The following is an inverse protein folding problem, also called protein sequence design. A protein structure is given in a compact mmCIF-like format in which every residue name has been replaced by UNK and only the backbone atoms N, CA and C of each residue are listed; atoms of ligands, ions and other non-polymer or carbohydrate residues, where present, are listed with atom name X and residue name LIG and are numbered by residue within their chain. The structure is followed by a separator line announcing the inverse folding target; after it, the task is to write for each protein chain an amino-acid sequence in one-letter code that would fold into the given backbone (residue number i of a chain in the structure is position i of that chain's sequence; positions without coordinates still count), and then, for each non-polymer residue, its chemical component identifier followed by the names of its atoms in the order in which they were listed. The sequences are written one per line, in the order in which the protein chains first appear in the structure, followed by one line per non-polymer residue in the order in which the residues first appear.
data_IF_794231463881
#
_entry.id   IF_794231463881
#
_cell.length_a   1.000
_cell.length_b   1.000
_cell.length_c   1.000
_cell.angle_alpha   90.00
_cell.angle_beta   90.00
_cell.angle_gamma   90.00
#
_symmetry.space_group_name_H-M   'P 1'
#
loop_
_entity.id
_entity.type
_entity.pdbx_description
1 polymer ?
#
# COMPACT_ATOMS: atom_id res chain seq x y z
N UNK A 1 12.07 3.82 15.42
CA UNK A 1 11.19 3.79 14.07
C UNK A 1 12.36 2.45 13.68
N UNK A 2 13.42 2.37 13.62
CA UNK A 2 14.32 1.22 12.31
C UNK A 2 14.47 -0.18 13.42
N UNK A 3 14.14 -0.06 14.81
CA UNK A 3 13.54 -1.40 15.28
C UNK A 3 12.53 -1.96 14.73
N UNK A 4 11.52 -1.15 14.60
CA UNK A 4 10.24 -1.70 14.44
C UNK A 4 10.24 -2.06 12.99
N UNK A 5 11.07 -1.28 11.87
CA UNK A 5 11.25 -1.80 10.74
C UNK A 5 11.90 -2.99 10.55
N UNK A 6 12.90 -3.34 11.32
CA UNK A 6 13.55 -4.55 10.89
C UNK A 6 12.56 -5.71 11.85
N UNK A 7 12.03 -5.37 12.39
CA UNK A 7 10.86 -6.89 12.99
C UNK A 7 9.81 -6.33 12.10
N UNK A 8 9.34 -5.62 11.28
CA UNK A 8 8.28 -5.89 10.67
C UNK A 8 8.98 -6.73 9.21
N UNK A 9 10.18 -6.43 9.09
CA UNK A 9 10.72 -6.36 7.45
C UNK A 9 10.93 -8.36 7.61
N UNK A 10 11.40 -8.75 8.75
CA UNK A 10 11.34 -10.12 8.74
C UNK A 10 10.12 -10.97 9.91
N UNK A 11 9.33 -10.43 9.69
CA UNK A 11 7.89 -10.99 9.74
C UNK A 11 7.02 -10.97 8.36
N UNK A 12 7.25 -10.12 7.25
CA UNK A 12 6.99 -10.26 6.33
C UNK A 12 7.39 -11.18 5.23
N UNK A 13 8.37 -11.04 5.04
CA UNK A 13 9.87 -11.99 4.43
C UNK A 13 8.96 -13.90 5.24
N UNK A 14 9.02 -13.70 6.55
CA UNK A 14 8.57 -15.06 6.42
C UNK A 14 7.87 -15.59 5.91
N UNK A 15 6.63 -14.64 6.03
CA UNK A 15 4.94 -14.80 5.63
C UNK A 15 4.71 -15.15 4.26
N UNK A 16 6.05 -14.11 3.44
CA UNK A 16 5.83 -13.82 1.69
C UNK A 16 6.53 -15.40 0.93
N UNK A 17 7.26 -16.11 2.32
CA UNK A 17 8.21 -17.65 1.36
C UNK A 17 7.09 -18.49 1.97
N UNK A 18 5.79 -18.57 3.11
CA UNK A 18 4.85 -19.28 2.79
C UNK A 18 3.74 -20.18 1.83
N UNK A 19 4.07 -18.93 1.13
CA UNK A 19 3.17 -18.60 -0.05
C UNK A 19 4.03 -19.02 -1.34
N UNK A 20 3.00 -19.20 -2.69
CA UNK A 20 3.76 -18.92 -3.99
C UNK A 20 4.13 -17.29 -4.43
N UNK A 21 4.80 -17.25 -5.13
CA UNK A 21 4.84 -15.59 -5.97
C UNK A 21 3.84 -15.71 -7.24
N UNK A 22 3.63 -14.96 -7.49
CA UNK A 22 2.53 -14.34 -8.66
C UNK A 22 3.71 -13.42 -9.55
N UNK A 23 3.12 -13.53 -11.24
CA UNK A 23 4.07 -13.54 -12.15
C UNK A 23 4.89 -12.01 -11.99
N UNK A 24 4.09 -11.17 -11.63
CA UNK A 24 4.82 -9.65 -11.61
C UNK A 24 5.04 -9.24 -10.07
N UNK A 25 4.94 -9.80 -9.36
CA UNK A 25 5.42 -9.48 -7.47
C UNK A 25 6.71 -9.88 -7.80
N UNK A 26 7.38 -8.54 -7.14
CA UNK A 26 8.86 -8.61 -6.77
C UNK A 26 9.75 -9.29 -6.37
N UNK A 27 10.78 -10.08 -7.46
CA UNK A 27 11.07 -10.82 -7.06
C UNK A 27 12.80 -11.15 -5.81
N UNK A 28 12.75 -9.93 -5.56
CA UNK A 28 14.08 -9.55 -4.61
C UNK A 28 15.40 -9.53 -5.39
N UNK A 29 16.13 -8.74 -5.22
CA UNK A 29 17.18 -8.20 -6.29
C UNK A 29 18.15 -9.78 -5.93
N UNK A 30 18.26 -10.60 -5.39
CA UNK A 30 19.17 -11.89 -4.64
C UNK A 30 18.04 -13.14 -4.24
N UNK A 31 17.98 -14.43 -4.98
CA UNK A 31 17.59 -15.20 -4.76
C UNK A 31 17.60 -15.88 -3.20
N UNK A 32 18.71 -15.45 -2.62
CA UNK A 32 18.86 -15.38 -1.39
C UNK A 32 18.45 -14.28 0.05
N UNK A 33 18.12 -13.31 -0.82
CA UNK A 33 18.01 -12.27 -0.17
C UNK A 33 16.50 -11.85 0.49
N UNK A 34 16.75 -10.71 0.96
CA UNK A 34 14.84 -10.38 1.31
C UNK A 34 14.10 -9.75 -0.13
N UNK A 35 12.85 -10.51 -0.04
CA UNK A 35 11.73 -10.52 -0.89
C UNK A 35 11.64 -9.18 -0.62
N UNK A 36 11.49 -8.25 0.44
CA UNK A 36 10.64 -7.33 0.68
C UNK A 36 11.39 -6.33 1.53
N UNK A 37 11.58 -5.34 1.71
CA UNK A 37 12.54 -4.18 2.32
C UNK A 37 11.20 -3.09 2.76
N UNK A 38 11.51 -2.46 3.75
CA UNK A 38 10.65 -1.22 3.95
C UNK A 38 11.50 0.23 3.51
N UNK A 39 10.97 0.37 2.79
CA UNK A 39 11.88 1.90 2.20
C UNK A 39 11.06 2.91 1.96
N UNK A 40 9.91 3.22 2.67
CA UNK A 40 9.22 4.16 2.70
C UNK A 40 7.97 4.20 3.98
N UNK A 41 7.87 4.90 5.05
CA UNK A 41 6.82 4.48 6.39
C UNK A 41 5.79 5.81 6.17
N UNK A 42 4.92 5.17 6.08
CA UNK A 42 4.09 6.80 6.48
C UNK A 42 2.83 6.61 7.43
N UNK A 43 2.62 7.54 8.15
CA UNK A 43 2.40 7.38 9.52
C UNK A 43 0.86 8.50 9.32
N UNK A 44 -0.22 7.72 10.13
CA UNK A 44 -1.56 8.49 10.07
C UNK A 44 -2.09 8.56 11.92
N UNK A 45 -2.33 9.71 12.09
CA UNK A 45 -3.33 9.49 14.07
C UNK A 45 -4.70 9.38 13.32
N UNK A 46 -5.20 8.57 14.43
CA UNK A 46 -6.98 8.76 14.03
C UNK A 46 -7.26 9.11 15.45
N UNK A 47 -7.43 10.41 15.88
CA UNK A 47 -8.34 10.47 17.46
C UNK A 47 -9.79 10.72 17.18
N UNK A 48 -10.00 10.20 18.63
CA UNK A 48 -11.32 10.46 18.76
C UNK A 48 -12.08 8.73 17.80
N UNK A 49 -13.56 8.83 18.15
CA UNK A 49 -14.68 7.62 17.63
C UNK A 49 -14.49 7.94 15.70
N UNK A 50 -14.79 8.96 15.50
CA UNK A 50 -15.03 9.69 14.41
C UNK A 50 -14.02 10.14 13.47
N UNK A 51 -13.04 9.84 13.63
CA UNK A 51 -11.61 10.44 12.74
C UNK A 51 -11.53 8.79 11.97
N UNK A 52 -11.57 8.85 10.74
CA UNK A 52 -11.56 8.12 9.97
C UNK A 52 -10.93 8.36 8.32
N UNK A 53 -10.95 6.86 7.55
CA UNK A 53 -10.18 6.83 6.48
C UNK A 53 -11.28 6.18 5.49
N UNK A 54 -11.81 6.26 3.97
CA UNK A 54 -13.03 6.18 3.78
C UNK A 54 -12.34 5.08 2.74
N UNK A 55 -12.86 3.99 2.06
CA UNK A 55 -12.77 2.74 1.36
C UNK A 55 -11.69 3.27 0.11
N UNK A 56 -10.73 2.74 0.20
CA UNK A 56 -9.64 2.67 -1.01
C UNK A 56 -8.74 2.05 -1.46
N UNK A 57 -8.01 1.95 -2.18
CA UNK A 57 -6.31 0.93 -2.40
C UNK A 57 -5.54 2.03 -2.50
N UNK A 58 -4.43 1.21 -2.24
CA UNK A 58 -2.87 2.38 -1.83
C UNK A 58 -2.79 2.48 -3.31
N UNK A 59 -2.45 3.49 -3.92
CA UNK A 59 -1.29 4.00 -5.00
C UNK A 59 -0.59 3.12 -5.58
N UNK A 60 -0.54 2.46 -6.62
CA UNK A 60 0.36 1.32 -7.27
C UNK A 60 1.43 1.64 -8.02
N UNK A 61 1.79 3.35 -8.23
CA UNK A 61 2.57 4.18 -8.51
C UNK A 61 4.29 3.40 -8.48
N UNK A 62 4.24 3.12 -7.56
CA UNK A 62 5.86 2.81 -6.56
C UNK A 62 5.87 1.44 -6.15
N UNK A 63 4.61 1.28 -6.06
CA UNK A 63 4.63 0.06 -5.34
C UNK A 63 4.64 -1.30 -6.79
N UNK A 64 4.31 -0.87 -7.70
CA UNK A 64 4.11 -2.01 -8.73
C UNK A 64 2.89 -3.29 -8.66
N UNK A 65 2.74 -4.12 -9.20
CA UNK A 65 1.91 -5.64 -9.06
C UNK A 65 1.86 -6.34 -7.95
N UNK A 66 0.82 -6.43 -7.48
CA UNK A 66 0.68 -7.29 -6.13
C UNK A 66 1.75 -6.75 -5.27
N UNK A 67 1.84 -5.75 -4.77
CA UNK A 67 2.25 -4.77 -3.39
C UNK A 67 1.83 -5.54 -2.32
N UNK A 68 2.85 -6.19 -1.62
CA UNK A 68 2.66 -6.18 0.02
C UNK A 68 3.11 -5.18 0.92
N UNK A 69 2.27 -5.19 1.60
CA UNK A 69 2.17 -3.80 2.23
C UNK A 69 1.92 -4.15 4.08
N UNK A 70 2.54 -3.82 5.22
CA UNK A 70 2.80 -4.05 6.32
C UNK A 70 1.77 -2.68 7.42
N UNK A 71 1.10 -2.79 7.85
CA UNK A 71 0.49 -1.82 8.71
C UNK A 71 0.55 -2.02 10.36
N UNK A 72 1.50 -1.47 11.00
CA UNK A 72 1.36 -1.94 12.57
C UNK A 72 0.45 -0.57 12.99
N UNK A 73 0.22 -0.73 14.14
CA UNK A 73 -1.48 -0.15 15.01
C UNK A 73 -0.62 -0.25 16.24
N UNK A 74 -0.34 0.97 16.79
CA UNK A 74 -0.40 1.61 18.39
C UNK A 74 -1.88 2.40 18.80
N UNK A 75 -1.86 2.31 19.94
CA UNK A 75 -2.79 3.19 20.56
C UNK A 75 -4.14 2.17 20.65
N UNK A 76 -5.07 3.02 20.62
CA UNK A 76 -6.39 3.05 20.45
C UNK A 76 -7.47 1.88 19.68
N UNK A 77 -8.36 0.52 19.87
CA UNK A 77 -8.22 -0.21 19.08
C UNK A 77 -9.07 0.28 18.25
N UNK A 78 -8.83 0.02 17.07
CA UNK A 78 -9.98 0.52 15.91
C UNK A 78 -10.51 -0.89 14.74
N UNK A 79 -11.16 -0.62 13.99
CA UNK A 79 -11.34 -1.38 13.01
C UNK A 79 -10.87 -1.43 11.88
N UNK A 80 -10.56 -2.38 10.92
CA UNK A 80 -9.76 -2.19 9.52
C UNK A 80 -10.20 -3.02 8.94
N UNK A 81 -10.94 -2.42 7.77
CA UNK A 81 -12.04 -3.07 6.93
C UNK A 81 -11.67 -3.10 5.32
N UNK A 82 -12.04 -4.37 5.27
CA UNK A 82 -11.56 -4.51 3.75
C UNK A 82 -13.03 -4.89 3.34
N UNK A 83 -13.30 -4.13 1.99
CA UNK A 83 -14.33 -4.41 0.68
C UNK A 83 -13.91 -4.82 -0.33
N UNK A 84 -14.38 -6.26 -0.82
CA UNK A 84 -14.36 -6.87 -1.91
C UNK A 84 -14.74 -5.67 -3.17
N UNK A 85 -14.51 -5.60 -4.08
CA UNK A 85 -15.17 -4.92 -5.82
C UNK A 85 -14.99 -6.27 -6.80
N UNK A 86 -16.29 -6.37 -6.46
CA UNK A 86 -16.68 -7.53 -7.26
C UNK A 86 -16.64 -6.96 -8.89
N UNK A 87 -16.30 -8.41 -9.31
CA UNK A 87 -16.20 -7.77 -11.25
C UNK A 87 -17.23 -7.97 -11.98
N UNK A 88 -16.88 -6.87 -12.98
CA UNK A 88 -18.15 -6.42 -13.57
C UNK A 88 -19.18 -7.71 -14.00
N UNK A 89 -18.63 -8.64 -14.70
CA UNK A 89 -19.76 -9.45 -14.77
C UNK A 89 -19.83 -10.74 -14.00
N UNK A 90 -19.85 -10.63 -12.48
CA UNK A 90 -20.38 -10.80 -11.04
C UNK A 90 -21.27 -9.67 -10.89
N UNK A 91 -21.14 -8.92 -11.29
CA UNK A 91 -22.82 -7.79 -10.84
C UNK A 91 -23.90 -8.14 -10.71
N UNK A 92 -24.57 -8.43 -9.67
CA UNK A 92 -26.29 -8.37 -9.65
C UNK A 92 -26.07 -9.80 -9.36
N UNK A 93 -25.06 -11.02 -9.52
CA UNK A 93 -25.11 -12.43 -8.86
C UNK A 93 -24.67 -12.57 -7.81
N UNK A 94 -24.13 -11.73 -7.16
CA UNK A 94 -23.40 -11.93 -5.61
C UNK A 94 -23.11 -10.70 -4.93
N UNK A 95 -23.03 -10.77 -3.36
CA UNK A 95 -22.99 -9.29 -2.74
C UNK A 95 -21.39 -9.42 -2.42
N UNK A 96 -20.83 -8.20 -2.42
CA UNK A 96 -19.55 -7.96 -2.11
C UNK A 96 -19.21 -8.18 -0.91
N UNK A 97 -18.09 -9.09 -0.65
CA UNK A 97 -17.64 -9.90 0.51
C UNK A 97 -17.10 -8.29 1.43
N UNK A 98 -17.17 -8.03 3.12
CA UNK A 98 -16.52 -6.86 3.89
C UNK A 98 -16.60 -8.20 5.24
N UNK A 99 -15.00 -7.21 5.49
CA UNK A 99 -14.23 -7.97 6.53
C UNK A 99 -13.68 -7.04 7.56
N UNK A 100 -14.33 -6.89 8.72
CA UNK A 100 -13.70 -5.78 9.51
C UNK A 100 -13.09 -7.11 10.52
N UNK A 101 -11.88 -6.67 10.74
CA UNK A 101 -10.86 -6.69 11.89
C UNK A 101 -10.45 -5.76 12.57
N UNK A 102 -10.41 -6.34 13.46
CA UNK A 102 -10.10 -5.46 15.11
C UNK A 102 -8.76 -5.70 14.73
N UNK A 103 -8.20 -4.28 15.14
CA UNK A 103 -6.32 -4.19 15.41
C UNK A 103 -6.20 -3.40 16.78
N UNK A 104 -6.00 -4.21 17.84
CA UNK A 104 -5.32 -3.67 18.91
C UNK A 104 -4.49 -3.11 18.81
N UNK A 105 -3.60 -2.15 20.39
CA UNK A 105 -2.54 -1.99 20.28
C UNK A 105 -1.50 -3.13 20.06
N UNK A 106 -0.74 -2.75 19.11
CA UNK A 106 0.68 -3.50 19.05
C UNK A 106 0.01 -4.47 17.91
N UNK A 107 -0.57 -4.49 16.86
CA UNK A 107 -0.73 -5.44 16.01
C UNK A 107 -0.41 -5.04 14.65
N UNK A 108 0.02 -6.28 14.13
CA UNK A 108 0.46 -5.52 12.66
C UNK A 108 -0.02 -6.78 11.67
N UNK A 109 -1.15 -6.25 10.98
CA UNK A 109 -1.61 -6.36 9.82
C UNK A 109 -0.51 -6.46 8.47
N UNK A 110 -0.94 -7.50 7.57
CA UNK A 110 0.10 -7.74 6.31
C UNK A 110 -1.21 -7.53 5.19
N UNK A 111 -1.21 -7.19 4.31
CA UNK A 111 -2.16 -6.99 3.05
C UNK A 111 -0.67 -7.32 2.05
N UNK A 112 -0.94 -8.42 2.03
CA UNK A 112 -0.73 -9.87 0.70
C UNK A 112 -1.14 -9.35 -0.36
N UNK A 113 -0.52 -9.98 -1.57
CA UNK A 113 -0.39 -9.72 -2.92
C UNK A 113 -1.68 -9.90 -3.36
N UNK A 114 -2.46 -9.32 -4.26
CA UNK A 114 -4.03 -9.56 -4.70
C UNK A 114 -4.75 -8.63 -3.75
N UNK A 115 -4.16 -8.45 -2.50
CA UNK A 115 -5.01 -7.39 -1.71
C UNK A 115 -5.54 -6.06 -2.44
N UNK A 116 -4.66 -4.89 -2.98
CA UNK A 116 -4.71 -3.73 -3.57
C UNK A 116 -5.30 -3.74 -5.00
N UNK A 117 -5.59 -5.50 -5.76
CA UNK A 117 -6.45 -5.51 -7.23
C UNK A 117 -7.89 -6.10 -6.79
N UNK A 118 -7.79 -6.53 -5.52
CA UNK A 118 -8.88 -7.16 -5.32
C UNK A 118 -9.92 -6.53 -4.01
N UNK A 119 -9.51 -5.59 -3.31
CA UNK A 119 -10.18 -5.17 -2.30
C UNK A 119 -9.88 -3.63 -1.97
N UNK A 120 -10.64 -2.95 -1.53
CA UNK A 120 -10.75 -1.14 -1.25
C UNK A 120 -10.97 -1.58 0.72
N UNK A 121 -9.78 -0.90 1.31
CA UNK A 121 -9.30 -0.61 2.58
C UNK A 121 -9.60 0.54 3.35
N UNK A 122 -10.41 0.71 4.56
CA UNK A 122 -10.91 1.81 5.32
C UNK A 122 -10.73 1.42 6.71
N UNK A 123 -10.19 2.67 7.47
CA UNK A 123 -11.04 2.89 8.79
C UNK A 123 -12.42 3.53 9.10
N UNK A 124 -13.20 2.91 9.02
CA UNK A 124 -14.48 3.66 9.34
C UNK A 124 -14.95 4.05 10.64
N UNK A 125 -15.24 5.50 10.61
CA UNK A 125 -15.85 6.00 12.09
C UNK A 125 -16.64 4.56 13.03
N UNK A 126 -16.32 5.09 14.58
CA UNK A 126 -17.20 4.20 15.14
C UNK A 126 -17.96 4.99 16.16
N UNK A 127 -19.05 4.34 16.89
CA UNK A 127 -20.29 5.33 17.85
C UNK A 127 -19.70 5.38 18.93
N UNK A 128 -18.27 4.31 19.19
CA UNK A 128 -17.88 4.40 20.85
C UNK A 128 -16.45 4.45 20.27
N UNK A 129 -15.34 4.06 21.07
CA UNK A 129 -13.88 3.65 21.35
C UNK A 129 -13.41 3.35 23.00
N UNK A 130 -12.86 2.25 23.12
CA UNK A 130 -12.65 1.92 24.81
C UNK A 130 -11.37 3.00 24.15
N UNK A 131 -10.65 3.62 25.23
CA UNK A 131 -9.51 4.52 25.94
C UNK A 131 -8.05 3.79 26.09
N UNK A 132 -6.99 3.83 25.18
CA UNK A 132 -5.67 2.99 25.32
C UNK A 132 -5.35 3.33 26.73
N UNK A 133 -4.71 2.50 27.57
CA UNK A 133 -4.02 3.05 28.76
C UNK A 133 -3.21 2.26 28.36
N UNK A 134 -1.15 3.31 28.50
CA UNK A 134 -0.33 2.06 28.32
C UNK A 134 0.14 1.82 29.75
N UNK A 135 0.56 0.67 29.49
CA UNK A 135 0.87 -0.29 30.87
C UNK A 135 2.45 0.33 31.65
N UNK A 136 3.03 1.29 30.75
CA UNK A 136 4.43 1.79 31.39
C UNK A 136 4.57 3.26 30.88
N UNK A 137 5.05 4.07 32.10
CA UNK A 137 5.32 5.69 31.68
C UNK A 137 6.32 5.78 30.58
N UNK A 138 6.21 6.96 29.93
CA UNK A 138 7.20 7.55 28.89
C UNK A 138 8.82 7.40 29.27
N UNK A 139 9.51 6.56 28.77
CA UNK A 139 10.78 6.62 28.89
C UNK A 139 11.65 7.47 29.21
N UNK A 140 11.43 8.75 28.54
CA UNK A 140 12.25 9.89 28.53
C UNK A 140 11.38 10.92 29.71
N UNK A 141 10.44 10.51 30.16
CA UNK A 141 9.69 11.32 30.96
C UNK A 141 8.76 10.41 31.98
N UNK A 142 9.30 9.57 32.65
CA UNK A 142 8.82 8.76 33.60
C UNK A 142 7.89 9.51 34.99
N UNK A 143 8.27 10.53 35.42
CA UNK A 143 7.69 11.33 36.33
C UNK A 143 5.55 11.46 35.85
N UNK A 144 5.79 11.60 34.32
CA UNK A 144 4.67 12.67 33.61
C UNK A 144 3.33 11.03 34.41
N UNK A 145 2.34 11.65 34.76
CA UNK A 145 1.27 10.37 35.09
C UNK A 145 1.01 9.57 33.68
N UNK A 146 0.46 8.48 33.39
CA UNK A 146 -0.01 8.09 32.50
C UNK A 146 -1.39 8.76 32.19
N UNK A 147 -1.86 8.97 30.99
CA UNK A 147 -2.99 9.14 30.90
C UNK A 147 -3.49 8.72 29.94
N UNK A 148 -4.98 8.01 29.90
CA UNK A 148 -5.59 7.19 28.81
C UNK A 148 -5.58 8.42 27.41
N UNK A 149 -5.46 7.39 26.22
CA UNK A 149 -5.42 7.73 25.05
C UNK A 149 -6.50 7.53 24.38
N UNK A 150 -7.52 8.26 23.64
CA UNK A 150 -8.42 8.21 22.21
C UNK A 150 -7.45 8.32 21.08
N UNK A 151 -6.05 8.14 20.83
CA UNK A 151 -5.50 8.10 19.42
C UNK A 151 -5.32 6.65 18.95
N UNK A 152 -5.25 6.36 17.57
CA UNK A 152 -4.61 5.45 17.23
C UNK A 152 -3.65 5.80 16.05
N UNK A 153 -2.26 5.49 16.39
CA UNK A 153 -1.25 5.60 15.53
C UNK A 153 -0.86 4.28 14.83
N UNK A 154 -0.96 4.70 12.98
CA UNK A 154 -0.85 4.13 12.45
C UNK A 154 0.34 4.39 11.43
N UNK A 155 1.19 3.22 11.50
CA UNK A 155 2.24 3.17 10.89
C UNK A 155 2.31 1.99 9.19
N UNK A 156 2.19 2.89 7.94
CA UNK A 156 2.08 1.68 7.09
C UNK A 156 3.43 1.59 6.48
N UNK A 157 4.20 0.50 6.02
CA UNK A 157 5.42 0.39 5.98
C UNK A 157 5.17 -0.18 4.26
N UNK A 158 5.65 0.62 3.26
CA UNK A 158 6.09 -0.06 2.23
C UNK A 158 7.33 -0.55 1.44
N UNK A 159 6.87 -1.15 0.30
CA UNK A 159 8.25 -1.16 -0.51
C UNK A 159 7.98 -0.53 -1.72
N UNK A 160 8.82 0.52 -1.82
CA UNK A 160 8.79 1.12 -3.49
C UNK A 160 10.05 0.47 -4.38
N UNK A 161 9.17 -0.06 -5.36
CA UNK A 161 9.99 -0.91 -5.95
C UNK A 161 10.93 -0.16 -6.97
N UNK A 162 12.24 -0.71 -7.40
CA UNK A 162 13.46 0.10 -8.56
C UNK A 162 12.90 0.15 -9.58
N UNK A 163 12.01 -0.95 -10.10
CA UNK A 163 11.13 -1.10 -11.15
C UNK A 163 10.41 -0.32 -11.41
N UNK A 164 9.78 0.39 -10.73
CA UNK A 164 8.70 1.71 -10.27
C UNK A 164 9.49 2.89 -9.97
N UNK A 165 10.24 2.92 -10.22
CA UNK A 165 11.18 4.79 -9.27
C UNK A 165 10.55 5.90 -10.55
N UNK A 166 10.61 6.92 -9.70
CA UNK A 166 9.94 7.98 -10.48
C UNK A 166 10.05 8.07 -11.80
N UNK A 167 11.56 8.00 -12.41
CA UNK A 167 12.03 8.57 -13.38
C UNK A 167 11.36 7.30 -14.51
N UNK A 168 11.00 6.36 -14.15
CA UNK A 168 10.68 5.21 -14.96
C UNK A 168 9.03 4.97 -15.31
N UNK A 169 8.40 6.50 -14.12
CA UNK A 169 7.33 6.57 -14.64
C UNK A 169 6.63 7.16 -16.33
N UNK A 170 5.76 6.38 -16.58
CA UNK A 170 5.61 7.24 -17.87
C UNK A 170 4.93 8.52 -17.34
N UNK A 171 4.82 9.10 -19.00
CA UNK A 171 4.36 10.53 -18.55
C UNK A 171 3.02 10.98 -19.78
N UNK A 172 1.86 11.76 -19.18
CA UNK A 172 0.82 11.45 -19.92
C UNK A 172 1.08 12.68 -21.34
N UNK A 173 0.04 13.00 -22.02
CA UNK A 173 0.20 14.13 -23.29
C UNK A 173 0.27 15.50 -22.72
N UNK A 174 -0.65 15.46 -21.01
CA UNK A 174 -0.42 16.84 -20.89
C UNK A 174 1.17 17.35 -19.58
N UNK A 175 2.01 16.60 -19.78
CA UNK A 175 3.20 16.55 -19.48
C UNK A 175 3.27 15.68 -17.69
N UNK A 176 1.78 15.67 -17.62
CA UNK A 176 2.02 14.97 -16.20
C UNK A 176 2.73 13.52 -15.63
N UNK A 177 3.01 13.28 -14.72
CA UNK A 177 3.81 11.74 -14.35
C UNK A 177 2.13 10.68 -14.41
N UNK A 178 2.19 9.65 -14.76
CA UNK A 178 1.17 8.75 -14.88
C UNK A 178 0.74 7.90 -13.62
N UNK A 179 -0.06 7.67 -13.44
CA UNK A 179 -0.62 6.86 -12.16
C UNK A 179 -0.50 5.14 -12.64
N UNK A 180 -0.02 4.33 -11.36
CA UNK A 180 -0.47 2.58 -12.35
C UNK A 180 -1.76 1.96 -11.03
N UNK A 181 -2.48 1.77 -12.11
CA UNK A 181 -3.66 1.47 -11.45
C UNK A 181 -4.06 0.02 -11.62
N UNK A 182 -4.90 -0.96 -11.18
CA UNK A 182 -5.20 -1.90 -11.39
C UNK A 182 -6.55 -2.43 -11.68
N UNK A 183 -7.34 -3.37 -12.54
CA UNK A 183 -8.22 -3.35 -13.47
C UNK A 183 -8.65 -4.30 -12.52
N UNK A 184 -9.32 -4.05 -11.87
CA UNK A 184 -10.73 -4.15 -10.56
C UNK A 184 -11.65 -4.86 -10.80
N UNK A 185 -12.08 -4.78 -12.14
CA UNK A 185 -13.55 -4.96 -12.41
C UNK A 185 -13.75 -5.69 -13.41
N UNK A 186 -12.46 -6.17 -14.36
CA UNK A 186 -12.43 -6.69 -15.60
C UNK A 186 -11.52 -7.97 -15.40
N UNK A 187 -11.63 -9.02 -14.45
CA UNK A 187 -10.74 -10.02 -13.86
C UNK A 187 -11.81 -11.13 -14.63
N UNK A 188 -11.03 -12.25 -15.17
CA UNK A 188 -11.64 -13.20 -15.98
C UNK A 188 -10.96 -13.90 -15.59
N UNK A 189 -11.46 -15.49 -14.91
CA UNK A 189 -10.87 -16.93 -14.41
C UNK A 189 -9.45 -16.31 -14.36
N UNK A 190 -8.62 -17.52 -14.93
CA UNK A 190 -7.19 -17.55 -15.08
C UNK A 190 -6.55 -16.54 -15.46
N UNK A 191 -6.92 -15.47 -15.83
CA UNK A 191 -6.25 -14.46 -16.72
C UNK A 191 -5.60 -13.44 -15.49
N UNK A 192 -4.19 -13.10 -15.57
CA UNK A 192 -3.33 -12.52 -15.04
C UNK A 192 -4.16 -11.05 -14.91
N UNK A 193 -4.11 -10.50 -13.53
CA UNK A 193 -4.56 -8.74 -13.25
C UNK A 193 -3.72 -8.15 -14.86
N UNK A 194 -5.09 -7.27 -14.92
CA UNK A 194 -4.62 -6.23 -16.06
C UNK A 194 -3.99 -5.10 -14.95
N UNK A 195 -3.06 -3.99 -15.71
CA UNK A 195 -3.06 -3.28 -14.98
C UNK A 195 -2.65 -1.89 -16.45
N UNK A 196 -3.31 -0.51 -15.85
CA UNK A 196 -3.20 0.39 -16.78
C UNK A 196 -2.06 2.26 -16.13
N UNK A 197 -1.63 2.58 -16.90
CA UNK A 197 -1.27 3.92 -16.36
C UNK A 197 -2.46 4.83 -17.30
N UNK A 198 -2.55 5.57 -16.05
CA UNK A 198 -3.78 6.40 -16.18
C UNK A 198 -3.04 8.35 -15.87
N UNK A 199 -3.49 9.00 -16.84
CA UNK A 199 -3.20 10.76 -16.62
C UNK A 199 -3.89 11.02 -14.75
N UNK A 200 -2.86 11.84 -14.72
CA UNK A 200 -3.15 12.13 -13.32
C UNK A 200 -3.85 13.55 -12.83
N UNK A 201 -3.12 14.06 -14.40
CA UNK A 201 -3.61 15.24 -14.23
C UNK A 201 -5.09 16.51 -13.62
N UNK A 202 -5.89 15.48 -13.32
CA UNK A 202 -7.74 15.75 -12.90
C UNK A 202 -7.28 16.31 -11.54
N UNK A 203 -6.30 15.41 -10.81
CA UNK A 203 -6.42 15.60 -9.37
C UNK A 203 -5.65 17.23 -9.02
N UNK A 204 -4.82 17.90 -9.61
CA UNK A 204 -4.08 19.90 -9.83
C UNK A 204 -5.24 20.46 -10.48
N UNK A 205 -5.85 20.08 -11.05
CA UNK A 205 -7.23 20.63 -11.67
C UNK A 205 -8.00 20.02 -11.95
N UNK A 206 -9.19 20.41 -10.90
CA UNK A 206 -10.47 20.39 -10.57
C UNK A 206 -11.25 19.31 -11.62
N UNK A 207 -10.12 17.78 -11.48
CA UNK A 207 -10.97 17.09 -12.04
C UNK A 207 -10.16 16.87 -13.51
N UNK A 208 -10.57 17.92 -13.72
CA UNK A 208 -10.13 17.83 -15.69
C UNK A 208 -8.55 17.41 -16.18
N UNK A 209 -8.63 16.43 -16.08
CA UNK A 209 -7.29 15.22 -16.62
C UNK A 209 -7.28 15.46 -18.28
N UNK A 210 -6.20 14.83 -18.76
CA UNK A 210 -6.38 15.29 -20.44
C UNK A 210 -7.14 13.49 -20.45
N UNK A 211 -7.14 12.57 -20.18
CA UNK A 211 -8.08 11.31 -20.19
C UNK A 211 -6.72 10.28 -20.70
N UNK A 212 -5.68 10.44 -20.80
CA UNK A 212 -4.80 9.78 -21.75
C UNK A 212 -4.78 8.54 -20.54
N UNK A 213 -5.04 7.36 -20.89
CA UNK A 213 -4.52 5.94 -20.69
C UNK A 213 -3.96 5.22 -21.56
N UNK A 214 -2.68 4.28 -21.21
CA UNK A 214 -2.64 3.28 -21.72
C UNK A 214 -2.46 1.79 -20.65
N UNK A 215 -1.95 0.66 -21.52
CA UNK A 215 -2.24 -0.52 -20.42
C UNK A 215 -0.73 -0.73 -20.52
N UNK A 216 -0.06 -0.97 -19.63
CA UNK A 216 0.93 -1.46 -18.51
C UNK A 216 1.52 -3.01 -19.29
N UNK A 217 2.26 -2.37 -20.22
CA UNK A 217 3.42 -3.61 -20.89
C UNK A 217 4.39 -3.84 -20.38
N UNK A 218 4.66 -4.86 -19.37
CA UNK A 218 6.00 -5.65 -18.24
C UNK A 218 6.58 -5.97 -19.17
N UNK A 219 7.10 -6.62 -20.23
CA UNK A 219 8.03 -6.93 -20.85
C UNK A 219 8.47 -5.39 -22.05
N UNK A 220 7.65 -5.00 -22.54
CA UNK A 220 8.02 -3.59 -23.05
C UNK A 220 8.89 -2.39 -22.32
N UNK A 221 7.89 -2.85 -21.14
CA UNK A 221 8.57 -1.62 -19.92
C UNK A 221 9.92 -2.10 -19.05
N UNK A 222 10.24 -3.13 -19.13
CA UNK A 222 11.87 -3.81 -18.20
C UNK A 222 10.75 -4.13 -16.92
N UNK A 223 9.79 -4.42 -16.52
CA UNK A 223 9.16 -4.53 -15.15
C UNK A 223 8.87 -5.34 -14.73
N UNK A 224 9.07 -6.18 -13.31
CA UNK A 224 8.75 -7.17 -12.51
C UNK A 224 9.95 -8.38 -13.13
N UNK A 225 9.91 -9.74 -13.76
CA UNK A 225 10.76 -10.60 -14.00
C UNK A 225 11.52 -10.37 -15.18
N UNK A 226 10.98 -9.18 -16.07
CA UNK A 226 12.00 -8.51 -16.96
C UNK A 226 13.17 -7.53 -16.84
N UNK A 227 12.77 -6.99 -15.24
CA UNK A 227 13.25 -5.96 -14.81
C UNK A 227 14.74 -6.37 -15.14
N UNK A 228 15.60 -7.47 -14.97
CA UNK A 228 16.93 -7.48 -15.07
C UNK A 228 17.82 -7.28 -16.44
N UNK A 229 16.93 -6.82 -17.61
CA UNK A 229 17.04 -6.53 -18.70
C UNK A 229 16.83 -5.00 -18.89
N UNK A 230 16.38 -4.79 -17.95
CA UNK A 230 16.54 -2.91 -18.10
C UNK A 230 17.87 -2.02 -17.98
N UNK A 231 18.35 -1.28 -19.31
CA UNK A 231 19.75 -0.66 -18.96
C UNK A 231 19.26 0.31 -18.16
N UNK A 232 18.06 1.05 -17.64
CA UNK A 232 17.54 2.04 -16.99
C UNK A 232 17.67 2.31 -15.37
N UNK A 233 17.19 0.59 -15.07
CA UNK A 233 17.32 0.37 -13.50
C UNK A 233 18.91 0.36 -13.02
N UNK A 234 20.05 0.75 -13.85
CA UNK A 234 21.07 0.76 -12.97
C UNK A 234 21.72 2.54 -13.39
N UNK A 235 21.47 3.07 -13.82
CA UNK A 235 21.31 4.73 -13.49
C UNK A 235 21.69 5.03 -12.58
N UNK A 236 22.61 5.83 -12.26
CA UNK A 236 23.31 6.50 -10.80
C UNK A 236 22.16 6.82 -9.80
N UNK A 237 22.43 6.68 -8.62
CA UNK A 237 21.74 6.75 -7.51
C UNK A 237 21.54 8.50 -7.58
N UNK A 238 20.96 9.30 -7.75
CA UNK A 238 20.61 10.37 -7.41
C UNK A 238 19.26 10.27 -6.42
N UNK A 239 19.16 10.35 -5.56
CA UNK A 239 18.80 10.71 -4.33
C UNK A 239 17.01 10.12 -4.33
N UNK A 240 16.98 8.98 -3.57
CA UNK A 240 15.32 8.19 -4.20
C UNK A 240 14.54 8.66 -3.32
N UNK A 241 15.05 10.05 -2.59
CA UNK A 241 13.72 10.50 -1.27
C UNK A 241 13.15 11.80 -2.29
N UNK A 242 13.84 12.32 -2.88
CA UNK A 242 12.39 13.20 -3.86
C UNK A 242 11.37 12.91 -3.83
N UNK A 243 10.07 12.82 -2.92
CA UNK A 243 9.20 12.65 -2.94
C UNK A 243 8.13 13.90 -3.17
N UNK A 244 7.65 14.29 -4.78
CA UNK A 244 6.80 15.16 -4.52
C UNK A 244 6.03 15.75 -3.72
N UNK A 245 5.80 16.61 -2.84
CA UNK A 245 5.25 17.65 -2.05
C UNK A 245 3.54 16.78 -2.68
N UNK A 246 2.33 16.17 -1.98
CA UNK A 246 1.52 16.05 -2.22
C UNK A 246 0.57 17.32 -1.07
N UNK A 247 0.35 18.06 -1.90
CA UNK A 247 -0.27 19.17 -0.86
C UNK A 247 -1.72 18.30 -1.04
#
# INVERSE_FOLDING_TARGET
MEAACRIVEAVVNEQMRKRPRLPFEWGGASPDGPLWRANVAASNCYEGAQSSVGLHSDQLTYLGPYPTIASLSLGTRRVFRLREVIPTDEIGTRQARTFNIPLPHNSLIIMHATTQEKFKHAIPPQTSIDLYRPSFPHPDRPEVPIEPSNARINITFRFYRPDFAAHLTPRCKCGVPMILRPDMKHRMGDCPDRYWWACYGGSQNEGKGCGTWKIMDAVAEGRGPFAKDNPNLHGSDTNPHAVPDVN
#
